data_IF_776984201824
#
_entry.id   IF_776984201824
#
_cell.length_a   1.000
_cell.length_b   1.000
_cell.length_c   1.000
_cell.angle_alpha   90.00
_cell.angle_beta   90.00
_cell.angle_gamma   90.00
#
_symmetry.space_group_name_H-M   'P 1'
#
loop_
_entity.id
_entity.type
_entity.pdbx_description
1 polymer ?
#
# COMPACT_ATOMS: atom_id res chain seq x y z
N UNK A 1 -16.19 16.83 8.41
CA UNK A 1 -17.94 17.16 8.67
C UNK A 1 -19.09 16.60 8.73
N UNK A 2 -18.81 15.22 8.25
CA UNK A 2 -20.07 14.44 7.77
C UNK A 2 -20.33 13.64 9.25
N UNK A 3 -19.03 12.71 9.98
CA UNK A 3 -19.28 12.22 11.72
C UNK A 3 -19.50 13.30 12.44
N UNK A 4 -19.09 14.66 12.63
CA UNK A 4 -19.62 15.45 13.35
C UNK A 4 -21.15 15.87 13.22
N UNK A 5 -21.95 15.76 12.30
CA UNK A 5 -23.41 15.74 11.57
C UNK A 5 -24.01 14.80 12.90
N UNK A 6 -23.40 13.18 12.02
CA UNK A 6 -24.06 12.01 12.72
C UNK A 6 -24.04 12.45 14.46
N UNK A 7 -22.73 12.71 15.39
CA UNK A 7 -22.63 12.84 16.56
C UNK A 7 -23.95 14.04 17.04
N UNK A 8 -23.97 15.43 16.28
CA UNK A 8 -24.76 15.98 16.66
C UNK A 8 -26.24 15.05 16.85
N UNK A 9 -26.51 14.59 15.71
CA UNK A 9 -27.95 13.70 15.57
C UNK A 9 -28.12 12.95 16.37
N UNK A 10 -27.59 12.49 16.65
CA UNK A 10 -27.32 11.61 17.83
C UNK A 10 -27.81 11.53 19.19
N UNK A 11 -27.06 13.03 19.41
CA UNK A 11 -26.89 14.03 20.97
C UNK A 11 -28.20 14.78 21.05
N UNK A 12 -28.29 15.61 19.91
CA UNK A 12 -29.68 16.33 19.92
C UNK A 12 -30.75 15.12 20.01
N UNK A 13 -30.78 14.53 19.02
CA UNK A 13 -32.42 14.00 19.47
C UNK A 13 -32.31 12.48 20.49
N UNK A 14 -31.59 12.43 21.28
CA UNK A 14 -31.66 11.65 22.01
C UNK A 14 -31.26 9.93 21.95
N UNK A 15 -31.30 9.93 21.07
CA UNK A 15 -30.74 8.40 20.15
C UNK A 15 -30.20 7.41 21.01
N UNK A 16 -31.25 6.76 21.51
CA UNK A 16 -30.34 5.45 22.50
C UNK A 16 -30.00 4.62 21.42
N UNK A 17 -28.76 3.07 21.97
CA UNK A 17 -28.31 2.08 21.48
C UNK A 17 -27.85 1.35 22.30
N UNK A 18 -28.21 0.53 21.83
CA UNK A 18 -27.76 -0.91 22.80
C UNK A 18 -26.75 -1.08 23.11
N UNK A 19 -25.79 -0.82 22.23
CA UNK A 19 -24.39 -1.20 22.72
C UNK A 19 -23.52 0.50 22.74
N UNK A 20 -22.29 0.85 22.83
CA UNK A 20 -21.46 2.12 22.75
C UNK A 20 -21.21 2.46 21.32
N UNK A 21 -21.33 3.44 21.15
CA UNK A 21 -20.89 4.17 19.93
C UNK A 21 -19.46 5.15 20.48
N UNK A 22 -18.50 4.49 19.33
CA UNK A 22 -17.02 5.39 19.58
C UNK A 22 -16.87 6.25 18.15
N UNK A 23 -16.79 7.33 18.58
CA UNK A 23 -16.53 8.20 17.15
C UNK A 23 -14.86 8.80 17.32
N UNK A 24 -14.24 7.97 16.23
CA UNK A 24 -13.17 8.41 16.07
C UNK A 24 -12.42 9.29 14.69
N UNK A 25 -11.14 10.11 15.19
CA UNK A 25 -10.64 11.50 13.63
C UNK A 25 -9.70 10.63 13.84
N UNK A 26 -9.08 10.07 12.68
CA UNK A 26 -7.67 9.05 12.28
C UNK A 26 -6.90 10.04 11.66
N UNK A 27 -5.75 10.29 11.95
CA UNK A 27 -4.54 10.70 11.15
C UNK A 27 -3.82 9.79 10.40
N UNK A 28 -3.13 10.79 8.93
CA UNK A 28 -2.43 9.80 8.43
C UNK A 28 -2.81 8.41 7.79
N UNK A 29 -3.98 8.52 6.97
CA UNK A 29 -4.40 7.70 6.45
C UNK A 29 -3.53 7.27 5.14
N UNK A 30 -3.47 8.72 4.12
CA UNK A 30 -3.04 8.75 3.22
C UNK A 30 -1.71 8.87 2.66
N UNK A 31 -1.18 8.42 2.10
CA UNK A 31 0.48 8.20 1.27
C UNK A 31 1.64 7.52 2.15
N UNK A 32 2.21 8.72 2.53
CA UNK A 32 3.56 8.02 3.46
C UNK A 32 2.79 8.01 4.90
N UNK A 33 1.79 8.84 5.09
CA UNK A 33 0.99 8.21 6.44
C UNK A 33 0.81 6.21 7.17
N UNK A 34 0.52 5.97 5.86
CA UNK A 34 0.43 4.43 5.88
C UNK A 34 -0.37 4.07 6.75
N UNK A 35 -1.75 4.60 7.05
CA UNK A 35 -2.46 3.80 8.01
C UNK A 35 -2.44 4.35 9.27
N UNK A 36 -1.03 4.99 9.86
CA UNK A 36 -0.74 5.18 11.03
C UNK A 36 -1.83 5.51 12.23
N UNK A 37 -2.69 6.33 11.99
CA UNK A 37 -3.68 6.59 13.25
C UNK A 37 -4.46 5.43 13.45
N UNK A 38 -4.71 5.03 12.53
CA UNK A 38 -5.82 3.67 12.43
C UNK A 38 -5.06 2.13 13.31
N UNK A 39 -3.79 1.72 12.48
CA UNK A 39 -2.87 1.14 13.07
C UNK A 39 -2.63 0.99 14.37
N UNK A 40 -2.68 2.66 15.56
CA UNK A 40 -2.46 3.00 16.36
C UNK A 40 -3.46 2.12 17.21
N UNK A 41 -4.79 2.31 16.92
CA UNK A 41 -6.07 2.14 17.53
C UNK A 41 -6.49 1.05 17.70
N UNK A 42 -6.08 0.03 16.42
CA UNK A 42 -6.12 -1.76 16.41
C UNK A 42 -5.21 -2.12 17.16
N UNK A 43 -3.89 -1.95 17.03
CA UNK A 43 -2.36 -2.50 17.45
C UNK A 43 -1.71 -2.37 18.83
N UNK A 44 -2.52 -0.95 19.36
CA UNK A 44 -1.36 -0.84 20.01
C UNK A 44 -2.48 0.17 21.56
N UNK A 45 -3.79 0.64 21.45
CA UNK A 45 -4.50 1.46 22.08
C UNK A 45 -5.21 0.08 23.30
N UNK A 46 -5.52 -1.26 22.88
CA UNK A 46 -6.37 -1.99 23.78
C UNK A 46 -7.83 -1.71 23.61
N UNK A 47 -8.40 -0.64 22.41
CA UNK A 47 -9.44 -0.50 21.92
C UNK A 47 -10.14 -2.02 21.41
N UNK A 48 -11.04 -2.71 22.12
CA UNK A 48 -12.01 -3.38 21.71
C UNK A 48 -13.41 -2.66 20.76
N UNK A 49 -13.79 -3.41 19.75
CA UNK A 49 -15.03 -2.76 19.10
C UNK A 49 -15.65 -4.40 18.56
N UNK A 50 -17.14 -4.79 18.27
CA UNK A 50 -17.73 -5.22 17.62
C UNK A 50 -18.08 -5.14 15.88
N UNK A 51 -17.70 -3.97 15.59
CA UNK A 51 -17.99 -3.68 14.41
C UNK A 51 -16.99 -2.17 14.43
N UNK A 52 -16.88 -1.73 12.75
CA UNK A 52 -16.17 -0.54 12.39
C UNK A 52 -16.92 0.08 11.36
N UNK A 53 -17.32 1.24 10.94
CA UNK A 53 -17.70 1.46 10.01
C UNK A 53 -17.16 2.71 9.65
N UNK A 54 -16.83 2.68 8.61
CA UNK A 54 -15.29 4.41 7.92
C UNK A 54 -15.87 5.12 7.01
N UNK A 55 -16.30 6.00 7.05
CA UNK A 55 -16.46 7.38 6.12
C UNK A 55 -15.27 7.37 5.17
N UNK A 56 -15.61 7.23 4.06
CA UNK A 56 -14.53 7.39 3.14
C UNK A 56 -15.16 7.61 1.75
N UNK A 57 -14.38 8.65 0.86
CA UNK A 57 -14.97 9.37 -0.18
C UNK A 57 -16.05 9.93 -0.37
N UNK A 58 -16.67 10.37 -1.49
CA UNK A 58 -17.49 11.43 -1.77
C UNK A 58 -18.89 10.34 -2.17
N UNK A 59 -19.03 9.94 -2.78
CA UNK A 59 -20.24 8.74 -3.47
C UNK A 59 -20.80 8.07 -2.22
N UNK A 60 -22.35 8.31 -1.82
CA UNK A 60 -22.88 7.86 -0.47
C UNK A 60 -23.22 6.47 -1.21
N UNK A 61 -23.29 5.96 -2.68
CA UNK A 61 -23.37 4.88 -2.80
C UNK A 61 -22.83 3.72 -3.04
N UNK A 62 -21.27 4.13 -2.75
CA UNK A 62 -20.05 3.45 -2.23
C UNK A 62 -20.35 2.55 -1.21
N UNK A 63 -19.50 0.86 -1.21
CA UNK A 63 -19.67 0.08 -0.55
C UNK A 63 -18.72 -1.05 -0.71
N UNK A 64 -17.96 -0.69 0.63
CA UNK A 64 -16.50 -1.32 0.55
C UNK A 64 -16.79 -2.62 0.92
N UNK A 65 -16.63 -3.99 0.57
CA UNK A 65 -16.92 -5.29 1.18
C UNK A 65 -15.38 -5.91 1.29
N UNK A 66 -14.30 -4.92 0.88
CA UNK A 66 -12.89 -5.75 0.70
C UNK A 66 -12.05 -4.52 1.35
N UNK A 67 -10.93 -4.57 1.52
CA UNK A 67 -9.74 -4.03 1.48
C UNK A 67 -8.37 -4.27 0.59
N UNK A 68 -8.14 -3.70 0.13
CA UNK A 68 -6.72 -3.90 -0.77
C UNK A 68 -5.39 -3.23 -0.35
N UNK A 69 -4.91 -4.56 -0.48
CA UNK A 69 -3.82 -4.61 0.63
C UNK A 69 -2.52 -3.88 -0.08
N UNK A 70 -1.27 -2.70 0.24
CA UNK A 70 -0.36 -2.95 -0.20
C UNK A 70 0.98 -2.92 0.66
N UNK A 71 1.72 -3.47 -0.53
CA UNK A 71 3.09 -3.42 0.61
C UNK A 71 4.87 -2.63 -0.52
N UNK A 72 5.02 -1.23 0.15
CA UNK A 72 6.07 -0.36 -0.81
C UNK A 72 7.24 -0.73 0.02
N UNK A 73 8.42 -0.93 -0.94
CA UNK A 73 9.75 -0.57 -0.53
C UNK A 73 10.43 0.77 -1.29
N UNK A 74 11.92 1.27 -0.58
CA UNK A 74 12.33 1.93 -0.87
C UNK A 74 13.74 0.91 -1.16
N UNK A 75 14.13 0.87 -2.78
CA UNK A 75 15.33 0.53 -3.16
C UNK A 75 16.15 1.14 -3.31
N UNK A 76 17.78 0.60 -2.82
CA UNK A 76 18.58 1.68 -2.61
C UNK A 76 19.87 0.86 -3.20
N UNK A 77 20.72 1.00 -4.62
CA UNK A 77 21.95 1.05 -5.15
C UNK A 77 23.25 1.94 -4.69
N UNK A 78 24.42 0.84 -3.96
CA UNK A 78 25.15 1.81 -4.16
C UNK A 78 26.34 1.02 -4.90
N UNK A 79 27.32 1.76 -5.31
CA UNK A 79 28.47 1.16 -6.02
C UNK A 79 29.61 1.89 -5.76
N UNK A 80 31.02 1.70 -6.69
CA UNK A 80 32.03 2.69 -6.51
C UNK A 80 31.86 4.06 -7.05
N UNK A 81 31.61 4.02 -7.96
CA UNK A 81 31.30 5.13 -8.78
C UNK A 81 32.51 5.19 -9.70
N UNK A 82 33.29 6.60 -10.52
CA UNK A 82 34.11 6.73 -11.20
C UNK A 82 33.78 7.39 -12.17
N UNK A 83 34.72 8.01 -13.24
CA UNK A 83 34.56 8.06 -14.89
C UNK A 83 33.93 7.62 -16.00
N UNK A 84 33.22 8.02 -16.30
CA UNK A 84 32.79 6.99 -17.69
C UNK A 84 33.43 6.68 -18.88
N UNK A 85 34.52 6.92 -19.16
CA UNK A 85 35.43 6.66 -20.07
C UNK A 85 36.46 5.78 -19.72
N UNK A 86 37.52 6.62 -17.84
CA UNK A 86 38.45 6.17 -17.54
C UNK A 86 38.45 4.90 -16.70
N UNK A 87 37.08 4.93 -16.44
CA UNK A 87 36.97 3.55 -15.73
C UNK A 87 35.46 2.59 -16.36
N UNK A 88 35.95 2.52 -17.49
CA UNK A 88 34.84 2.08 -18.34
C UNK A 88 35.14 0.58 -18.43
N UNK A 89 34.18 -0.25 -18.13
CA UNK A 89 34.97 -2.07 -17.74
C UNK A 89 35.46 -2.12 -16.52
N UNK A 90 35.69 -1.49 -15.71
CA UNK A 90 35.90 -1.31 -14.20
C UNK A 90 35.54 -1.44 -13.25
N UNK A 91 34.51 -0.47 -13.20
CA UNK A 91 33.66 -0.24 -12.63
C UNK A 91 31.89 -0.16 -12.81
N UNK A 92 31.25 -1.59 -11.93
CA UNK A 92 29.82 -1.67 -12.29
C UNK A 92 29.23 0.33 -11.84
N UNK A 93 27.90 0.10 -12.50
CA UNK A 93 27.17 1.31 -12.04
C UNK A 93 25.82 0.99 -11.49
N UNK A 94 25.56 1.98 -10.14
CA UNK A 94 24.25 1.79 -9.58
C UNK A 94 22.68 2.05 -10.87
N UNK A 95 22.93 2.70 -11.70
CA UNK A 95 21.69 3.19 -12.56
C UNK A 95 21.92 1.81 -13.35
N UNK A 96 22.85 1.18 -13.65
CA UNK A 96 22.48 0.37 -14.92
C UNK A 96 22.14 -1.00 -13.92
N UNK A 97 22.37 -0.78 -12.03
CA UNK A 97 21.98 -2.45 -11.95
C UNK A 97 20.26 -2.22 -11.78
N UNK A 98 20.11 -1.16 -11.35
CA UNK A 98 18.38 -0.28 -11.09
C UNK A 98 17.69 -0.50 -12.38
N UNK A 99 18.53 -0.19 -13.92
CA UNK A 99 17.71 -0.52 -15.17
C UNK A 99 17.38 -2.07 -15.56
N UNK A 100 18.32 -2.92 -14.89
CA UNK A 100 18.40 -4.44 -15.54
C UNK A 100 17.25 -4.84 -13.95
N UNK A 101 16.62 -4.41 -13.33
CA UNK A 101 16.30 -4.68 -12.28
C UNK A 101 14.56 -4.38 -12.80
N UNK A 102 14.60 -3.46 -13.09
CA UNK A 102 13.27 -2.14 -13.44
C UNK A 102 12.88 -3.28 -15.02
N UNK A 103 13.52 -3.64 -15.56
CA UNK A 103 13.47 -4.35 -17.06
C UNK A 103 12.85 -5.61 -16.36
N UNK A 104 13.09 -6.85 -15.45
CA UNK A 104 12.34 -7.65 -14.96
C UNK A 104 11.68 -7.62 -14.64
N UNK A 105 11.22 -6.36 -13.80
CA UNK A 105 10.00 -6.01 -12.99
C UNK A 105 8.95 -5.72 -13.70
N UNK A 106 9.35 -4.96 -15.54
CA UNK A 106 8.06 -4.09 -16.25
C UNK A 106 7.67 -5.79 -17.07
N UNK A 107 8.77 -7.20 -16.78
CA UNK A 107 7.90 -7.97 -17.67
C UNK A 107 7.45 -9.52 -16.37
N UNK A 108 7.38 -9.01 -15.35
CA UNK A 108 6.48 -9.66 -14.69
C UNK A 108 5.20 -9.81 -14.66
N UNK A 109 4.15 -11.17 -14.80
CA UNK A 109 3.00 -10.98 -15.33
C UNK A 109 2.60 -11.58 -13.86
N UNK A 110 1.14 -10.72 -13.66
CA UNK A 110 0.25 -10.80 -12.51
C UNK A 110 -0.81 -11.03 -12.29
N UNK A 111 -1.97 -11.82 -11.75
CA UNK A 111 -3.59 -11.90 -12.07
C UNK A 111 -4.18 -11.22 -12.01
N UNK A 112 -5.48 -11.28 -13.14
CA UNK A 112 -6.26 -9.77 -13.20
C UNK A 112 -7.08 -10.51 -11.59
N UNK A 113 -7.25 -11.18 -11.50
CA UNK A 113 -8.26 -12.08 -10.19
C UNK A 113 -7.65 -12.93 -9.35
N UNK A 114 -7.61 -12.86 -7.86
CA UNK A 114 -7.36 -11.36 -7.39
C UNK A 114 -6.84 -10.25 -8.17
N UNK A 115 -7.32 -8.84 -8.14
CA UNK A 115 -6.50 -7.97 -8.59
C UNK A 115 -5.30 -7.92 -7.98
N UNK A 116 -4.20 -7.98 -8.57
CA UNK A 116 -3.15 -8.09 -8.37
C UNK A 116 -2.07 -7.05 -8.71
N UNK A 117 -1.41 -5.95 -8.18
CA UNK A 117 -0.64 -4.91 -9.34
C UNK A 117 0.83 -4.81 -8.71
N UNK A 118 1.65 -4.54 -9.69
CA UNK A 118 2.95 -3.64 -9.32
C UNK A 118 3.14 -2.54 -9.72
N UNK A 119 3.81 -1.62 -9.05
CA UNK A 119 4.69 0.07 -9.91
C UNK A 119 5.79 0.12 -9.52
N UNK A 120 6.61 0.60 -10.67
CA UNK A 120 7.94 1.19 -10.04
C UNK A 120 7.75 2.47 -10.34
N UNK A 121 7.30 3.37 -9.02
CA UNK A 121 6.81 4.28 -8.81
C UNK A 121 7.65 5.35 -8.85
N UNK A 122 8.66 5.30 -8.46
CA UNK A 122 9.76 6.65 -8.52
C UNK A 122 11.18 5.72 -9.00
N UNK A 123 12.13 6.68 -9.87
CA UNK A 123 13.80 6.37 -9.42
C UNK A 123 14.26 7.62 -10.06
N UNK A 124 15.76 7.19 -9.54
CA UNK A 124 16.59 8.06 -9.61
C UNK A 124 17.82 8.06 -9.50
N UNK A 125 18.52 8.99 -10.06
CA UNK A 125 20.13 8.35 -10.19
C UNK A 125 21.13 9.07 -10.66
N UNK A 126 22.62 8.86 -10.15
CA UNK A 126 23.62 9.10 -10.96
C UNK A 126 23.86 10.61 -10.57
N UNK A 127 24.97 11.17 -11.01
CA UNK A 127 25.52 13.00 -10.62
C UNK A 127 25.87 13.64 -11.94
N UNK A 128 26.36 12.86 -13.13
CA UNK A 128 26.67 14.14 -14.34
C UNK A 128 27.00 12.80 -15.05
N UNK A 129 26.90 13.31 -16.28
CA UNK A 129 27.08 13.17 -17.72
C UNK A 129 28.01 12.06 -18.02
N UNK A 130 29.17 12.19 -17.63
CA UNK A 130 30.52 11.26 -17.38
C UNK A 130 31.01 10.29 -16.35
N UNK A 131 29.36 10.34 -15.51
CA UNK A 131 29.83 9.60 -14.15
C UNK A 131 29.48 8.03 -14.51
N UNK A 132 30.10 7.24 -13.90
CA UNK A 132 29.79 5.88 -13.46
C UNK A 132 28.63 5.97 -11.96
N UNK A 133 27.72 6.05 -12.43
CA UNK A 133 26.85 6.26 -10.94
C UNK A 133 27.27 5.24 -9.91
N UNK A 134 27.32 6.07 -8.80
CA UNK A 134 27.81 5.37 -7.57
C UNK A 134 26.52 5.12 -6.79
N UNK A 135 25.24 5.96 -6.36
CA UNK A 135 24.10 5.71 -6.25
C UNK A 135 22.73 5.99 -7.55
N UNK A 136 21.60 4.98 -7.04
CA UNK A 136 20.51 4.91 -7.41
C UNK A 136 19.63 4.59 -6.96
N UNK A 137 18.68 4.79 -7.05
CA UNK A 137 17.27 4.49 -5.92
C UNK A 137 16.07 4.14 -6.85
N UNK A 138 15.14 3.44 -6.09
CA UNK A 138 13.53 3.73 -6.99
C UNK A 138 12.48 3.38 -5.37
N UNK A 139 10.90 3.87 -5.52
CA UNK A 139 10.32 3.01 -4.59
C UNK A 139 9.08 2.14 -5.90
N UNK A 140 8.52 1.36 -4.34
CA UNK A 140 8.06 0.32 -5.45
C UNK A 140 6.61 0.31 -4.86
N UNK A 141 5.48 0.12 -5.35
CA UNK A 141 4.21 -0.69 -4.95
C UNK A 141 3.72 -1.47 -5.07
N UNK A 142 3.52 -2.34 -4.18
CA UNK A 142 2.74 -4.20 -4.92
C UNK A 142 1.66 -3.91 -3.84
N UNK A 143 0.39 -4.31 -4.95
CA UNK A 143 -1.12 -4.61 -4.34
C UNK A 143 -1.56 -5.63 -4.54
N UNK A 144 -2.49 -6.20 -3.87
CA UNK A 144 -3.50 -7.35 -4.29
C UNK A 144 -4.81 -6.84 -3.06
N UNK A 145 -5.53 -7.95 -3.78
CA UNK A 145 -6.87 -8.05 -2.87
C UNK A 145 -6.87 -9.31 -1.67
N UNK A 146 -5.85 -9.75 -2.10
CA UNK A 146 -5.50 -11.21 -1.40
C UNK A 146 -4.39 -11.16 -0.72
N UNK A 147 -4.42 -11.70 0.85
CA UNK A 147 -3.17 -11.23 1.41
C UNK A 147 -1.81 -12.50 0.98
N UNK A 148 -2.57 -13.48 0.84
CA UNK A 148 -1.77 -14.59 0.47
C UNK A 148 -0.74 -14.12 -0.93
N UNK A 149 -1.56 -13.86 -1.70
CA UNK A 149 -0.67 -13.13 -3.48
C UNK A 149 -0.42 -11.95 -2.73
N UNK A 150 -0.57 -11.32 -2.21
CA UNK A 150 0.33 -10.23 -2.06
C UNK A 150 2.18 -10.49 -1.18
N UNK A 151 1.54 -11.72 -0.39
CA UNK A 151 3.37 -11.96 -0.16
C UNK A 151 3.82 -12.66 -0.34
N UNK A 152 3.23 -13.96 -1.68
CA UNK A 152 4.07 -14.28 -2.93
C UNK A 152 4.31 -13.59 -4.09
N UNK A 153 3.68 -11.84 -4.01
CA UNK A 153 4.64 -11.10 -5.15
C UNK A 153 5.19 -10.22 -4.63
N UNK A 154 5.83 -9.81 -3.31
CA UNK A 154 6.87 -9.65 -2.73
C UNK A 154 7.72 -10.48 -2.64
N UNK A 155 7.73 -11.70 -2.26
CA UNK A 155 9.04 -12.53 -3.08
C UNK A 155 9.22 -12.77 -3.75
N UNK A 156 8.62 -12.66 -5.07
CA UNK A 156 9.15 -12.85 -6.26
C UNK A 156 10.04 -11.64 -6.90
N UNK A 157 9.07 -10.73 -6.55
CA UNK A 157 10.06 -9.24 -6.82
C UNK A 157 11.31 -9.17 -6.55
N UNK A 158 10.84 -8.62 -4.57
CA UNK A 158 11.81 -8.27 -3.99
C UNK A 158 13.59 -9.20 -4.79
N UNK A 159 13.74 -10.56 -5.11
CA UNK A 159 14.80 -10.67 -5.64
C UNK A 159 15.43 -10.46 -6.70
N UNK A 160 14.34 -9.59 -7.61
CA UNK A 160 14.89 -9.04 -8.83
C UNK A 160 15.91 -7.82 -9.07
N UNK A 161 15.43 -7.45 -7.67
CA UNK A 161 16.59 -6.26 -7.49
C UNK A 161 17.89 -6.65 -6.95
N UNK A 162 18.03 -7.80 -5.81
CA UNK A 162 19.82 -8.26 -5.72
C UNK A 162 19.96 -8.32 -6.82
N UNK A 163 19.23 -8.95 -7.66
CA UNK A 163 19.56 -9.89 -9.09
C UNK A 163 19.94 -9.05 -10.21
N UNK A 164 19.34 -7.77 -10.02
CA UNK A 164 19.87 -6.45 -10.99
C UNK A 164 21.03 -5.96 -10.99
N UNK A 165 21.63 -5.90 -9.34
CA UNK A 165 22.86 -5.89 -8.85
C UNK A 165 23.84 -7.29 -9.49
N UNK A 166 23.53 -8.17 -8.96
CA UNK A 166 24.78 -9.40 -9.52
C UNK A 166 24.75 -9.22 -11.16
N UNK A 167 23.78 -9.47 -11.92
CA UNK A 167 23.43 -9.19 -12.99
C UNK A 167 24.80 -7.95 -14.06
N UNK A 168 25.30 -6.74 -13.00
CA UNK A 168 25.57 -5.65 -13.32
C UNK A 168 26.99 -5.91 -12.74
N UNK A 169 27.56 -6.26 -11.75
CA UNK A 169 28.71 -7.08 -11.28
C UNK A 169 29.34 -8.17 -12.09
N UNK A 170 28.88 -9.27 -12.39
CA UNK A 170 29.10 -10.26 -13.57
C UNK A 170 29.02 -9.34 -14.61
N UNK A 171 28.72 -8.85 -15.17
CA UNK A 171 28.85 -7.75 -16.67
C UNK A 171 29.87 -7.48 -16.39
N UNK A 172 30.69 -6.70 -15.58
CA UNK A 172 31.64 -6.29 -15.62
C UNK A 172 33.00 -7.44 -14.89
N UNK A 173 32.74 -9.06 -14.28
CA UNK A 173 33.55 -9.69 -13.60
C UNK A 173 34.31 -9.19 -12.59
N UNK A 174 33.16 -7.82 -11.61
CA UNK A 174 33.79 -7.49 -10.63
C UNK A 174 33.58 -8.37 -9.02
N UNK A 175 35.07 -9.33 -9.39
CA UNK A 175 34.71 -10.13 -7.47
C UNK A 175 35.27 -9.27 -6.45
N UNK A 176 36.28 -8.14 -6.54
CA UNK A 176 36.43 -7.62 -5.36
C UNK A 176 34.98 -7.37 -4.74
N UNK A 177 34.42 -7.52 -3.24
CA UNK A 177 33.26 -6.65 -2.63
C UNK A 177 33.50 -5.43 -2.54
N UNK A 178 34.55 -4.88 -2.07
CA UNK A 178 34.42 -3.37 -1.87
C UNK A 178 34.23 -2.23 -3.56
N UNK A 179 34.40 -3.33 -4.42
CA UNK A 179 33.85 -2.64 -5.69
C UNK A 179 32.71 -3.31 -6.50
N UNK A 180 32.02 -3.66 -5.70
CA UNK A 180 30.77 -4.32 -6.02
C UNK A 180 29.41 -2.61 -6.10
N UNK A 181 28.21 -3.06 -7.30
CA UNK A 181 27.05 -2.57 -6.66
C UNK A 181 26.31 -3.47 -5.61
N UNK A 182 25.78 -3.18 -4.85
CA UNK A 182 25.23 -3.62 -3.69
C UNK A 182 23.98 -3.00 -3.59
N UNK A 183 22.34 -3.83 -3.72
CA UNK A 183 21.50 -3.51 -3.70
C UNK A 183 20.91 -3.66 -2.06
N UNK A 184 20.42 -2.23 -1.27
CA UNK A 184 19.35 -2.38 0.01
C UNK A 184 18.18 -2.22 -0.18
N UNK A 185 17.07 -3.12 0.48
CA UNK A 185 15.96 -2.84 0.22
C UNK A 185 15.07 -2.48 2.06
N UNK A 186 14.47 -1.39 1.89
CA UNK A 186 13.99 -1.28 3.36
C UNK A 186 12.41 -1.02 2.77
N UNK A 187 11.41 -1.83 3.90
CA UNK A 187 9.92 -1.48 3.98
C UNK A 187 9.67 0.21 4.17
N UNK A 188 8.60 0.58 3.20
CA UNK A 188 8.55 1.96 3.46
C UNK A 188 6.63 2.12 4.02
N UNK A 189 5.84 0.97 3.95
CA UNK A 189 4.52 0.80 4.12
C UNK A 189 4.18 -0.36 4.05
N UNK A 190 2.98 -0.81 4.60
CA UNK A 190 2.13 -1.68 4.95
C UNK A 190 1.14 -1.52 5.03
N UNK A 191 -0.02 -2.02 4.01
CA UNK A 191 -1.80 -1.87 4.50
C UNK A 191 -2.09 -3.35 4.04
N UNK A 192 -2.67 -3.97 5.11
CA UNK A 192 -3.40 -5.31 5.00
C UNK A 192 -4.28 -5.57 3.70
N UNK A 193 -4.25 -6.67 3.33
CA UNK A 193 -5.49 -7.15 2.34
C UNK A 193 -6.46 -7.54 3.48
N UNK A 194 -7.50 -7.62 3.17
CA UNK A 194 -8.64 -8.47 3.88
C UNK A 194 -10.22 -8.39 2.88
N UNK A 195 -11.09 -9.22 3.22
CA UNK A 195 -12.36 -9.59 2.97
C UNK A 195 -13.40 -9.75 3.89
N UNK A 196 -14.83 -8.87 3.52
CA UNK A 196 -15.72 -9.39 4.50
C UNK A 196 -16.19 -10.23 4.19
N UNK A 197 -16.76 -11.61 5.36
CA UNK A 197 -17.86 -12.00 4.61
C UNK A 197 -19.23 -11.76 4.18
N UNK A 198 -20.04 -12.20 3.52
CA UNK A 198 -21.23 -11.67 2.94
C UNK A 198 -22.06 -11.45 3.94
N UNK A 199 -22.01 -12.05 5.18
CA UNK A 199 -23.08 -12.30 6.17
C UNK A 199 -22.86 -11.44 7.62
N UNK A 200 -21.84 -10.25 6.57
CA UNK A 200 -20.97 -9.73 7.85
C UNK A 200 -22.22 -8.51 8.75
N UNK A 201 -22.26 -8.52 9.85
CA UNK A 201 -23.61 -7.36 10.10
C UNK A 201 -23.31 -6.13 10.13
N UNK A 202 -22.46 -5.64 9.97
CA UNK A 202 -21.65 -4.22 9.26
C UNK A 202 -22.08 -3.89 8.23
N UNK A 203 -21.50 -4.76 7.43
CA UNK A 203 -22.07 -4.47 5.61
C UNK A 203 -23.17 -5.08 5.73
N UNK A 204 -23.96 -5.85 6.10
CA UNK A 204 -25.56 -5.63 5.99
C UNK A 204 -26.21 -4.50 6.44
N UNK A 205 -25.94 -4.23 7.89
CA UNK A 205 -26.30 -3.26 8.38
C UNK A 205 -26.05 -1.77 7.27
N UNK A 206 -25.29 -1.38 6.95
CA UNK A 206 -24.81 -0.63 5.83
C UNK A 206 -25.36 -0.59 4.93
N UNK A 207 -25.60 -1.42 4.11
CA UNK A 207 -26.48 -1.94 2.33
C UNK A 207 -27.60 -1.61 3.02
N UNK A 208 -28.53 -2.31 3.82
CA UNK A 208 -29.90 -1.86 4.64
C UNK A 208 -30.37 -0.61 4.59
N UNK A 209 -29.16 0.39 5.14
CA UNK A 209 -29.64 2.33 5.48
C UNK A 209 -29.26 2.41 4.14
N UNK A 210 -28.47 2.11 3.44
CA UNK A 210 -28.60 2.91 1.40
C UNK A 210 -29.81 2.56 1.26
N UNK A 211 -30.41 0.93 0.95
CA UNK A 211 -31.58 0.80 1.04
C UNK A 211 -32.91 1.56 1.34
N UNK A 212 -33.15 1.81 2.58
CA UNK A 212 -34.18 2.74 3.46
C UNK A 212 -33.90 3.80 3.24
N UNK A 213 -32.94 4.27 2.54
CA UNK A 213 -32.34 5.86 2.09
C UNK A 213 -32.86 6.31 0.55
N UNK A 214 -33.01 5.18 0.26
CA UNK A 214 -33.05 5.06 -1.75
C UNK A 214 -31.84 5.58 -2.18
N UNK A 215 -30.69 5.16 -1.75
CA UNK A 215 -29.70 5.43 -2.32
C UNK A 215 -28.76 4.50 -3.15
N UNK A 216 -28.90 4.54 -4.29
CA UNK A 216 -28.88 3.91 -5.31
C UNK A 216 -26.81 2.97 -5.01
N UNK A 217 -26.96 1.73 -5.18
CA UNK A 217 -25.25 1.10 -5.26
C UNK A 217 -25.07 0.98 -6.10
N UNK A 218 -23.63 2.41 -6.59
CA UNK A 218 -23.20 2.41 -7.44
C UNK A 218 -21.48 1.61 -7.39
N UNK A 219 -21.23 1.53 -6.36
CA UNK A 219 -20.03 0.58 -5.91
C UNK A 219 -19.81 -0.19 -5.24
N UNK A 220 -19.85 -1.29 -5.49
CA UNK A 220 -19.62 -2.81 -4.47
C UNK A 220 -17.98 -3.17 -4.58
N UNK A 221 -16.92 -2.92 -4.04
CA UNK A 221 -15.87 -3.26 -4.40
C UNK A 221 -15.00 -3.57 -3.17
N UNK A 222 -13.53 -3.64 -3.34
CA UNK A 222 -12.13 -3.32 -2.54
C UNK A 222 -11.58 -2.40 -2.68
N UNK A 223 -11.28 -1.73 -1.56
CA UNK A 223 -10.29 -0.17 -1.62
C UNK A 223 -9.18 0.00 -0.26
N UNK A 224 -8.74 0.51 -0.97
CA UNK A 224 -7.28 0.97 0.84
C UNK A 224 -7.81 2.13 1.36
N UNK A 225 -8.61 2.06 2.96
CA UNK A 225 -9.22 3.34 3.72
C UNK A 225 -8.71 2.49 5.32
N UNK A 226 -9.07 3.40 5.87
CA UNK A 226 -8.86 2.85 7.28
C UNK A 226 -9.35 1.47 7.44
N UNK A 227 -10.45 0.91 6.93
CA UNK A 227 -11.04 -0.50 7.29
C UNK A 227 -9.62 -1.85 7.33
N UNK A 228 -8.84 -1.42 6.30
CA UNK A 228 -8.07 -2.35 6.16
C UNK A 228 -7.49 -2.99 7.46
N UNK A 229 -7.14 -2.11 8.27
CA UNK A 229 -6.36 -3.28 9.86
C UNK A 229 -7.63 -3.54 10.68
N UNK A 230 -8.65 -3.02 10.61
CA UNK A 230 -10.04 -4.09 11.52
C UNK A 230 -10.63 -4.55 10.68
N UNK A 231 -10.62 -5.18 9.66
CA UNK A 231 -10.56 -5.99 8.70
C UNK A 231 -10.20 -7.19 8.84
N UNK A 232 -8.85 -6.54 8.49
CA UNK A 232 -7.85 -7.70 8.49
C UNK A 232 -7.14 -8.54 10.03
N UNK A 233 -7.92 -8.03 11.35
CA UNK A 233 -7.82 -8.72 12.41
C UNK A 233 -9.22 -9.12 12.79
N UNK A 234 -9.68 -9.63 11.80
CA UNK A 234 -11.07 -10.44 11.49
C UNK A 234 -12.33 -9.51 12.33
N UNK A 235 -12.21 -8.30 12.54
CA UNK A 235 -13.39 -7.16 12.93
C UNK A 235 -13.89 -6.77 11.92
N UNK A 236 -16.06 -7.31 12.02
CA UNK A 236 -16.22 -7.03 10.76
C UNK A 236 -16.87 -5.39 10.70
N UNK A 237 -16.25 -5.06 9.22
CA UNK A 237 -15.50 -3.38 8.98
C UNK A 237 -16.73 -3.84 7.51
N UNK A 238 -17.04 -2.15 7.43
CA UNK A 238 -16.77 -1.77 5.94
C UNK A 238 -16.87 -0.31 5.71
N UNK A 239 -16.62 0.64 4.89
CA UNK A 239 -16.36 1.56 4.53
C UNK A 239 -18.04 1.92 3.54
N UNK A 240 -18.23 3.51 3.88
CA UNK A 240 -19.33 3.61 3.29
C UNK A 240 -18.77 5.38 2.28
N UNK A 241 -19.17 5.73 1.35
CA UNK A 241 -18.90 7.32 0.91
C UNK A 241 -19.87 8.24 2.60
N UNK A 242 -18.98 9.68 2.21
CA UNK A 242 -19.07 10.46 2.85
C UNK A 242 -19.89 11.76 2.74
N UNK A 243 -20.34 11.43 1.34
CA UNK A 243 -20.73 12.55 0.55
C UNK A 243 -19.49 13.72 0.31
N UNK A 244 -20.34 15.18 -0.31
CA UNK A 244 -19.34 15.67 -0.92
C UNK A 244 -19.36 15.78 -2.17
N UNK A 245 -18.07 16.55 -2.39
CA UNK A 245 -17.24 16.89 -4.13
C UNK A 245 -15.77 16.29 -3.73
N UNK A 246 -15.62 16.30 -4.63
CA UNK A 246 -13.78 15.88 -4.94
C UNK A 246 -13.59 17.43 -5.65
#
# INVERSE_FOLDING_TARGET
ACMLQVIRMVVNNDIKTKGTLLFIATVGQEAEGDLRGVKRIFYSSGIHVDGVLVLDGADPGRLLYGSVGSKRYKIEYSGPGGHSYLNFGQYPSATQALCRAGALLANLQVPAEPKTTFTLATMSGGSSVNAIAEHAECEIDLRSEDPQMLDGLVQEVLPLFAFGAQLENQRWNVTDPALQVRCKVTPIGHRPAAVSKPDSPVLQAARAAQMALGIELTEYMSASTDQNVPMSLGIPSTSLGAGGRE
#
